data_IF_200361030590
#
_entry.id   IF_200361030590
#
_cell.length_a   1.000
_cell.length_b   1.000
_cell.length_c   1.000
_cell.angle_alpha   90.00
_cell.angle_beta   90.00
_cell.angle_gamma   90.00
#
_symmetry.space_group_name_H-M   'P 1'
#
loop_
_entity.id
_entity.type
_entity.pdbx_description
1 polymer ?
#
# COMPACT_ATOMS: atom_id res chain seq x y z
N UNK A 1 -15.07 15.14 -4.77
CA UNK A 1 -14.70 13.29 -3.50
C UNK A 1 -13.96 13.31 -2.47
N UNK A 2 -13.87 13.73 -1.47
CA UNK A 2 -12.45 13.87 -0.71
C UNK A 2 -11.42 12.87 -0.34
N UNK A 3 -10.62 13.00 -0.82
CA UNK A 3 -9.49 12.50 -0.73
C UNK A 3 -9.02 11.57 0.74
N UNK A 4 -8.74 10.75 0.60
CA UNK A 4 -8.14 10.31 2.06
C UNK A 4 -6.50 9.82 2.42
N UNK A 5 -6.20 9.78 3.71
CA UNK A 5 -5.24 9.54 3.77
C UNK A 5 -4.56 8.26 2.98
N UNK A 6 -3.37 8.11 2.37
CA UNK A 6 -2.73 6.79 1.54
C UNK A 6 -1.46 6.63 2.22
N UNK A 7 -1.08 5.34 2.63
CA UNK A 7 0.30 5.25 2.56
C UNK A 7 0.98 3.98 1.49
N UNK A 8 2.13 4.29 1.21
CA UNK A 8 2.41 3.05 0.47
C UNK A 8 3.65 2.95 1.17
N UNK A 9 4.17 1.41 1.46
CA UNK A 9 5.47 1.24 2.18
C UNK A 9 6.01 0.24 1.16
N UNK A 10 6.91 0.37 0.76
CA UNK A 10 8.30 -0.48 0.03
C UNK A 10 9.77 -1.12 0.75
N UNK A 11 9.89 -2.24 0.02
CA UNK A 11 10.88 -2.80 0.95
C UNK A 11 11.76 -3.51 -0.44
N UNK A 12 12.95 -3.61 -0.45
CA UNK A 12 13.90 -3.81 -1.71
C UNK A 12 13.61 -3.93 -3.14
N UNK A 13 12.36 -3.12 -3.57
CA UNK A 13 12.03 -2.75 -4.58
C UNK A 13 13.00 -1.99 -6.05
N UNK A 14 12.61 -2.38 -6.66
CA UNK A 14 13.95 -1.61 -8.43
C UNK A 14 13.82 -0.25 -7.67
N UNK A 15 14.51 1.26 -8.20
CA UNK A 15 14.46 2.21 -8.12
C UNK A 15 13.60 2.92 -9.03
N UNK A 16 12.76 2.26 -10.17
CA UNK A 16 11.70 2.99 -10.44
C UNK A 16 10.45 3.26 -9.67
N UNK A 17 10.16 2.39 -8.71
CA UNK A 17 9.29 2.47 -7.94
C UNK A 17 9.18 3.52 -7.24
N UNK A 18 10.55 4.11 -6.53
CA UNK A 18 10.51 4.81 -5.94
C UNK A 18 10.54 6.41 -6.21
N UNK A 19 10.98 6.37 -8.01
CA UNK A 19 11.31 7.46 -8.43
C UNK A 19 9.67 7.60 -9.02
N UNK A 20 8.84 7.09 -9.60
CA UNK A 20 6.76 7.18 -9.48
C UNK A 20 6.37 7.21 -8.26
N UNK A 21 6.88 6.80 -7.20
CA UNK A 21 6.32 6.88 -5.95
C UNK A 21 6.28 8.41 -5.55
N UNK A 22 7.28 8.81 -5.39
CA UNK A 22 8.03 10.01 -4.76
C UNK A 22 7.54 11.23 -5.88
N UNK A 23 6.92 11.12 -7.23
CA UNK A 23 6.21 11.82 -8.04
C UNK A 23 4.76 12.06 -7.78
N UNK A 24 3.96 11.51 -6.58
CA UNK A 24 2.58 11.37 -6.56
C UNK A 24 2.50 11.28 -4.86
N UNK A 25 3.47 11.07 -4.01
CA UNK A 25 3.42 10.89 -2.36
C UNK A 25 4.66 11.59 -1.94
N UNK A 26 4.61 12.13 -0.56
CA UNK A 26 5.75 12.54 0.33
C UNK A 26 6.72 11.56 0.75
N UNK A 27 7.70 10.97 -0.10
CA UNK A 27 8.85 10.00 1.05
C UNK A 27 9.14 10.43 2.54
N UNK A 28 8.66 9.90 3.68
CA UNK A 28 8.65 10.74 4.94
C UNK A 28 10.06 9.90 5.97
N UNK A 29 10.05 8.26 5.44
CA UNK A 29 11.15 7.86 5.20
C UNK A 29 11.29 6.89 4.24
N UNK A 30 12.82 6.07 4.38
CA UNK A 30 13.29 5.49 3.37
C UNK A 30 12.41 4.19 3.06
N UNK A 31 11.30 4.21 1.81
CA UNK A 31 9.86 3.45 1.30
C UNK A 31 9.08 3.62 2.11
N UNK A 32 9.08 4.83 2.69
CA UNK A 32 7.58 4.93 3.38
C UNK A 32 6.79 6.29 2.52
N UNK A 33 5.85 6.41 1.68
CA UNK A 33 5.44 7.43 1.25
C UNK A 33 4.04 7.84 1.55
N UNK A 34 3.21 8.93 2.01
CA UNK A 34 1.72 9.01 2.11
C UNK A 34 1.51 10.41 1.35
N UNK A 35 0.50 10.39 0.84
CA UNK A 35 -0.70 11.61 0.65
C UNK A 35 -1.15 11.81 1.40
N UNK A 36 -1.81 13.23 1.86
CA UNK A 36 -2.53 13.65 2.99
C UNK A 36 -4.10 13.10 2.29
N UNK A 37 -4.30 13.00 1.12
CA UNK A 37 -5.76 12.89 0.38
C UNK A 37 -5.18 12.70 -1.07
N UNK A 38 -5.46 11.30 -1.15
CA UNK A 38 -5.88 10.56 -2.29
C UNK A 38 -7.02 10.33 -2.65
N UNK A 39 -7.50 10.15 -3.97
CA UNK A 39 -8.75 10.42 -4.14
C UNK A 39 -8.82 8.66 -4.46
N UNK A 40 -9.83 7.62 -4.53
CA UNK A 40 -9.98 6.47 -5.17
C UNK A 40 -9.48 5.78 -6.45
N UNK A 41 -9.85 6.96 -7.23
CA UNK A 41 -9.45 6.66 -8.58
C UNK A 41 -8.04 6.98 -8.82
N UNK A 42 -7.45 8.11 -7.90
CA UNK A 42 -5.40 8.31 -8.11
C UNK A 42 -4.92 6.70 -7.45
N UNK A 43 -5.76 6.48 -6.45
CA UNK A 43 -4.90 4.83 -5.63
C UNK A 43 -5.11 4.11 -6.18
N UNK A 44 -6.08 3.86 -7.09
CA UNK A 44 -6.78 2.77 -8.00
C UNK A 44 -5.51 2.66 -9.04
N UNK A 45 -5.22 3.89 -9.68
CA UNK A 45 -4.18 4.04 -10.54
C UNK A 45 -2.95 3.72 -10.46
N UNK A 46 -2.31 4.33 -9.17
CA UNK A 46 -1.06 4.35 -8.55
C UNK A 46 -1.06 2.60 -8.11
N UNK A 47 -2.21 2.08 -8.03
CA UNK A 47 -2.18 0.15 -7.76
C UNK A 47 -1.90 -0.56 -8.70
N UNK A 48 -2.46 0.10 -9.79
CA UNK A 48 -2.07 -0.47 -11.40
C UNK A 48 -1.02 -0.88 -11.82
N UNK A 49 -0.12 0.59 -11.75
CA UNK A 49 1.48 1.11 -12.27
C UNK A 49 1.93 0.20 -11.28
N UNK A 50 2.29 -0.25 -9.65
CA UNK A 50 3.13 -0.68 -9.22
C UNK A 50 2.54 -2.75 -8.90
N UNK A 51 1.62 -2.84 -9.48
CA UNK A 51 1.13 -4.39 -9.77
C UNK A 51 1.82 -4.49 -10.85
N UNK A 52 1.31 -3.96 -12.44
CA UNK A 52 2.00 -4.18 -13.34
C UNK A 52 3.64 -4.76 -13.14
N UNK A 53 4.35 -3.85 -12.61
CA UNK A 53 5.98 -3.44 -12.61
C UNK A 53 6.32 -4.77 -11.89
N UNK A 54 5.15 -5.07 -10.42
CA UNK A 54 5.88 -6.13 -9.67
C UNK A 54 5.84 -7.17 -10.23
N UNK A 55 4.35 -7.67 -11.41
CA UNK A 55 4.48 -8.72 -12.08
C UNK A 55 5.51 -8.93 -13.23
N UNK A 56 6.14 -7.62 -13.50
CA UNK A 56 6.76 -8.38 -14.44
C UNK A 56 8.41 -8.36 -13.81
N UNK A 57 9.12 -7.75 -12.42
CA UNK A 57 10.04 -7.61 -12.12
C UNK A 57 10.00 -8.73 -10.58
N UNK A 58 9.30 -9.07 -10.15
CA UNK A 58 8.90 -10.31 -9.23
C UNK A 58 9.79 -10.23 -7.88
N UNK A 59 10.33 -8.86 -7.79
CA UNK A 59 11.13 -8.34 -6.56
C UNK A 59 10.65 -7.36 -5.40
N UNK A 60 11.12 -7.65 -4.27
CA UNK A 60 10.73 -6.57 -2.94
C UNK A 60 9.14 -6.78 -2.66
N UNK A 61 8.58 -5.91 -1.54
CA UNK A 61 7.32 -6.15 -1.18
C UNK A 61 6.71 -4.90 -1.28
N UNK A 62 5.51 -4.59 -1.47
CA UNK A 62 4.94 -3.76 -1.21
C UNK A 62 3.71 -3.27 -0.51
N UNK A 63 3.21 -2.74 0.36
CA UNK A 63 1.78 -2.79 1.00
C UNK A 63 1.31 -1.18 0.75
N UNK A 64 0.17 -1.01 0.57
CA UNK A 64 -0.56 0.55 0.07
C UNK A 64 -1.47 0.07 1.32
N UNK A 65 -1.86 1.02 2.31
CA UNK A 65 -3.05 1.36 3.60
C UNK A 65 -3.82 2.47 2.95
N UNK A 66 -5.47 2.51 3.28
CA UNK A 66 -6.42 3.92 3.10
C UNK A 66 -7.32 3.36 4.67
N UNK A 67 -8.06 4.03 5.24
CA UNK A 67 -9.33 4.44 5.75
C UNK A 67 -10.23 3.68 4.93
N UNK A 68 -10.96 2.83 5.10
CA UNK A 68 -12.11 2.25 3.97
C UNK A 68 -13.17 1.96 5.37
N UNK A 69 -14.38 2.64 5.49
CA UNK A 69 -15.30 1.98 6.71
C UNK A 69 -16.43 1.09 6.37
N UNK A 70 -15.80 0.24 5.09
CA UNK A 70 -16.43 -0.69 4.61
C UNK A 70 -15.77 -2.24 4.80
N UNK A 71 -14.10 -2.05 5.27
CA UNK A 71 -13.27 -2.68 5.80
C UNK A 71 -13.33 -3.09 6.88
N UNK A 72 -13.08 -4.23 7.72
CA UNK A 72 -12.80 -4.63 8.82
C UNK A 72 -11.05 -3.82 9.60
N UNK A 73 -11.71 -3.62 10.50
CA UNK A 73 -11.01 -2.28 11.53
C UNK A 73 -10.79 -1.03 10.69
N UNK A 74 -11.65 -0.88 9.96
CA UNK A 74 -12.04 0.60 8.60
C UNK A 74 -10.32 0.92 8.17
N UNK A 75 -9.75 -0.20 7.78
CA UNK A 75 -8.47 -0.25 7.39
C UNK A 75 -8.66 -0.94 5.90
N UNK A 76 -8.23 -0.86 4.64
CA UNK A 76 -7.99 -1.43 3.62
C UNK A 76 -6.51 -1.68 3.82
N UNK A 77 -6.18 -2.97 2.82
CA UNK A 77 -4.74 -3.03 2.97
C UNK A 77 -4.63 -4.32 1.37
N UNK A 78 -3.56 -3.38 0.27
CA UNK A 78 -3.34 -4.23 -0.53
C UNK A 78 -2.00 -4.58 -0.40
N UNK A 79 -1.44 -5.70 -0.65
CA UNK A 79 -0.23 -6.10 -0.74
C UNK A 79 0.44 -6.84 -1.90
N UNK A 80 1.93 -6.61 -2.65
CA UNK A 80 2.47 -7.29 -3.30
C UNK A 80 3.45 -7.78 -2.72
N UNK A 81 4.60 -9.06 -3.24
CA UNK A 81 5.28 -9.56 -2.61
C UNK A 81 5.07 -10.25 -1.41
N UNK A 82 5.92 -9.76 -0.62
CA UNK A 82 6.35 -10.65 0.89
C UNK A 82 6.60 -9.48 1.70
N UNK A 83 5.87 -9.04 2.87
CA UNK A 83 6.13 -9.63 4.55
C UNK A 83 5.07 -10.34 4.84
N UNK A 84 5.36 -11.39 5.24
CA UNK A 84 4.95 -12.77 6.30
C UNK A 84 3.97 -12.86 7.21
N UNK A 85 2.98 -11.87 6.97
CA UNK A 85 1.90 -11.20 8.20
C UNK A 85 0.47 -11.67 7.41
N UNK A 86 -0.24 -12.83 7.96
CA UNK A 86 -1.37 -13.17 7.60
C UNK A 86 -2.52 -12.47 8.66
N UNK A 87 -3.15 -11.68 7.90
CA UNK A 87 -3.68 -10.78 8.50
C UNK A 87 -5.47 -11.13 8.76
N UNK A 88 -5.89 -11.26 10.03
CA UNK A 88 -7.44 -11.74 10.13
C UNK A 88 -7.97 -10.96 10.73
N UNK A 89 -9.22 -11.15 10.78
CA UNK A 89 -10.43 -10.36 10.80
C UNK A 89 -10.85 -11.08 11.83
N UNK A 90 -10.74 -10.57 13.16
CA UNK A 90 -11.47 -10.96 15.01
C UNK A 90 -12.54 -10.19 15.12
N UNK A 91 -13.99 -10.94 14.45
CA UNK A 91 -15.02 -9.20 15.32
C UNK A 91 -14.96 -8.19 14.68
N UNK A 92 -14.60 -7.95 13.46
CA UNK A 92 -13.85 -6.54 12.61
C UNK A 92 -12.74 -5.63 13.57
N UNK A 93 -11.79 -6.63 14.14
CA UNK A 93 -10.78 -6.14 14.53
C UNK A 93 -9.83 -6.94 13.58
N UNK A 94 -8.54 -6.21 12.95
CA UNK A 94 -7.63 -6.68 12.24
C UNK A 94 -6.57 -7.06 13.32
N UNK A 95 -6.22 -9.10 13.39
CA UNK A 95 -5.00 -8.95 14.13
C UNK A 95 -4.22 -9.86 13.18
N UNK A 96 -3.23 -10.08 13.85
CA UNK A 96 -2.05 -10.63 13.08
C UNK A 96 -1.73 -12.22 13.53
N UNK A 97 -2.23 -13.17 12.87
CA UNK A 97 -2.09 -14.49 13.03
C UNK A 97 -0.11 -14.85 13.19
N UNK A 98 0.50 -15.12 14.30
CA UNK A 98 1.57 -15.45 14.71
C UNK A 98 1.75 -16.91 14.59
N UNK A 99 2.78 -17.19 13.47
CA UNK A 99 3.09 -18.76 13.22
C UNK A 99 4.04 -19.65 14.78
#
# INVERSE_FOLDING_TARGET
MAGQMTTVVTRDVEDRYRGFLTSVMLEIAPGVYVSPQMTQGVRDRVWTVLSDWWAALGRGSIVMTWRDTKAAGNLRILTLGIPAKEIVDADGILLVKRK
#
